data_IF_965551990633
#
_entry.id   IF_965551990633
#
_cell.length_a   1.000
_cell.length_b   1.000
_cell.length_c   1.000
_cell.angle_alpha   90.00
_cell.angle_beta   90.00
_cell.angle_gamma   90.00
#
_symmetry.space_group_name_H-M   'P 1'
#
loop_
_entity.id
_entity.type
_entity.pdbx_description
1 polymer ?
#
# COMPACT_ATOMS: atom_id res chain seq x y z
N UNK A 1 9.90 52.57 -5.92
CA UNK A 1 10.41 52.81 -5.22
C UNK A 1 9.66 52.92 -3.69
N UNK A 2 10.31 52.14 -2.83
CA UNK A 2 10.02 51.88 -1.20
C UNK A 2 8.33 51.57 -1.12
N UNK A 3 8.20 50.11 -0.78
CA UNK A 3 7.30 49.61 0.05
C UNK A 3 7.78 49.35 1.25
N UNK A 4 8.32 49.81 2.55
CA UNK A 4 8.38 49.33 3.70
C UNK A 4 7.07 49.43 4.34
N UNK A 5 6.69 48.09 4.57
CA UNK A 5 6.12 47.75 5.87
C UNK A 5 6.33 46.39 6.70
N UNK A 6 6.94 46.44 7.62
CA UNK A 6 7.26 45.39 9.19
C UNK A 6 5.85 44.94 9.70
N UNK A 7 6.47 43.99 10.73
CA UNK A 7 5.58 43.72 12.11
C UNK A 7 4.52 42.76 11.25
N UNK A 8 3.97 41.21 12.15
CA UNK A 8 4.72 40.80 13.77
C UNK A 8 5.28 39.57 13.54
N UNK A 9 6.39 39.43 14.42
CA UNK A 9 6.79 38.18 15.23
C UNK A 9 5.13 37.83 16.03
N UNK A 10 4.81 36.31 15.92
CA UNK A 10 4.18 35.98 17.19
C UNK A 10 4.93 35.04 18.38
N UNK A 11 5.43 35.16 19.42
CA UNK A 11 5.50 34.50 20.67
C UNK A 11 5.66 33.85 20.82
N UNK A 12 6.11 32.72 21.48
CA UNK A 12 5.76 31.17 21.90
C UNK A 12 6.25 31.15 23.43
N UNK A 13 4.86 31.30 24.27
CA UNK A 13 4.74 31.69 25.68
C UNK A 13 3.46 30.56 25.75
N UNK A 14 3.30 30.21 26.58
CA UNK A 14 3.73 29.45 28.03
C UNK A 14 2.59 28.21 28.33
N UNK A 15 2.86 27.26 28.63
CA UNK A 15 1.75 26.21 29.57
C UNK A 15 2.82 25.43 30.02
N UNK A 16 3.31 25.64 31.33
CA UNK A 16 3.80 24.89 32.01
C UNK A 16 2.79 24.39 33.26
N UNK A 17 2.78 22.76 33.76
CA UNK A 17 2.57 22.33 34.53
C UNK A 17 1.52 22.93 35.77
N UNK A 18 1.01 22.22 37.02
CA UNK A 18 1.11 20.67 36.65
C UNK A 18 -0.19 19.77 37.33
N UNK A 19 -0.72 19.05 37.84
CA UNK A 19 -0.85 18.42 39.36
C UNK A 19 -0.94 16.77 39.53
N UNK A 20 0.03 15.81 40.33
CA UNK A 20 -0.42 14.72 41.14
C UNK A 20 -1.69 14.20 40.96
N UNK A 21 -2.06 13.16 40.51
CA UNK A 21 -3.32 11.82 40.65
C UNK A 21 -2.48 11.07 41.98
N UNK A 22 -2.08 10.99 43.11
CA UNK A 22 -1.87 9.84 44.09
C UNK A 22 -2.95 9.01 43.68
N UNK A 23 -2.64 7.79 43.94
CA UNK A 23 -3.37 6.17 43.38
C UNK A 23 -2.93 5.93 45.08
N UNK A 24 -3.81 5.43 46.31
CA UNK A 24 -3.80 5.31 47.47
C UNK A 24 -3.13 3.97 47.70
N UNK A 25 -2.17 3.42 48.66
CA UNK A 25 -2.23 2.63 49.31
C UNK A 25 -3.46 1.89 49.67
N UNK A 26 -3.63 0.26 48.81
CA UNK A 26 -4.37 -1.03 49.64
C UNK A 26 -3.67 -1.89 50.03
N UNK A 27 -2.74 -2.03 51.04
CA UNK A 27 -1.93 -2.31 51.86
C UNK A 27 -2.69 -3.53 53.05
N UNK A 28 -3.35 -5.09 52.27
CA UNK A 28 -3.54 -6.20 53.31
C UNK A 28 -3.79 -7.35 52.87
N UNK A 29 -3.43 -7.79 53.41
CA UNK A 29 -3.33 -9.63 54.03
C UNK A 29 -2.57 -10.57 53.37
N UNK A 30 -1.68 -10.70 54.05
CA UNK A 30 -0.89 -12.25 53.35
C UNK A 30 -1.15 -13.33 53.31
N UNK A 31 -1.04 -13.90 52.26
CA UNK A 31 -0.98 -15.14 51.66
C UNK A 31 0.48 -15.56 51.45
N UNK A 32 0.54 -17.08 52.56
CA UNK A 32 1.86 -17.54 52.16
C UNK A 32 1.26 -18.75 50.74
N UNK A 33 0.96 -18.09 49.77
CA UNK A 33 1.45 -18.59 48.28
C UNK A 33 2.71 -19.48 47.52
N UNK A 34 3.05 -20.92 47.59
CA UNK A 34 4.51 -21.14 47.14
C UNK A 34 4.61 -20.47 45.93
N UNK A 35 6.18 -20.48 45.60
CA UNK A 35 6.68 -20.04 44.09
C UNK A 35 5.99 -20.18 43.09
N UNK A 36 5.04 -19.61 42.24
CA UNK A 36 4.80 -19.98 41.03
C UNK A 36 5.89 -20.32 40.45
N UNK A 37 6.36 -21.27 39.90
CA UNK A 37 7.16 -21.69 38.84
C UNK A 37 6.86 -20.80 37.56
N UNK A 38 8.16 -19.43 37.32
CA UNK A 38 7.72 -18.80 35.86
C UNK A 38 8.22 -20.04 34.97
N UNK A 39 7.15 -20.50 34.24
CA UNK A 39 6.84 -21.78 33.39
C UNK A 39 7.41 -20.99 32.29
N UNK A 40 9.03 -20.80 32.22
CA UNK A 40 10.00 -20.27 30.75
C UNK A 40 9.78 -21.47 30.11
N UNK A 41 8.66 -20.78 28.90
CA UNK A 41 8.18 -21.76 28.11
C UNK A 41 9.45 -22.34 27.25
N UNK A 42 10.47 -23.25 27.34
CA UNK A 42 11.20 -23.71 26.16
C UNK A 42 11.44 -23.33 24.74
N UNK A 43 11.88 -22.88 23.84
CA UNK A 43 11.84 -22.30 22.52
C UNK A 43 11.55 -23.71 22.17
N UNK A 44 10.12 -24.50 21.36
CA UNK A 44 10.13 -25.63 20.96
C UNK A 44 11.41 -26.16 19.54
N UNK A 45 12.23 -26.71 20.37
CA UNK A 45 13.06 -27.07 19.72
C UNK A 45 12.68 -27.26 17.56
N UNK A 46 13.12 -26.32 16.65
CA UNK A 46 12.92 -26.29 15.66
C UNK A 46 13.13 -27.39 14.85
N UNK A 47 12.16 -28.57 14.36
CA UNK A 47 12.81 -29.66 13.63
C UNK A 47 13.61 -29.18 12.34
N UNK A 48 14.33 -29.74 12.50
CA UNK A 48 15.89 -29.46 11.04
C UNK A 48 14.83 -29.86 9.68
N UNK A 49 13.43 -29.97 9.30
CA UNK A 49 12.60 -30.43 8.56
C UNK A 49 12.07 -28.97 8.49
N UNK A 50 11.72 -27.87 9.00
CA UNK A 50 10.70 -27.10 8.92
C UNK A 50 11.33 -25.45 7.68
N UNK A 51 11.16 -25.95 6.52
CA UNK A 51 11.69 -25.24 5.43
C UNK A 51 10.64 -23.53 5.33
N UNK A 52 11.91 -23.09 5.54
CA UNK A 52 11.84 -21.35 5.36
C UNK A 52 10.87 -21.08 4.10
N UNK A 53 9.79 -21.01 4.56
CA UNK A 53 8.52 -20.12 3.79
C UNK A 53 8.59 -19.09 3.62
N UNK A 54 8.06 -17.99 2.13
CA UNK A 54 7.55 -16.73 1.96
C UNK A 54 6.17 -16.18 3.41
N UNK A 55 6.75 -15.30 4.03
CA UNK A 55 5.85 -14.62 5.06
C UNK A 55 4.56 -13.91 4.26
N UNK A 56 4.91 -13.85 2.95
CA UNK A 56 3.69 -13.07 1.89
C UNK A 56 2.55 -14.49 1.36
N UNK A 57 3.30 -15.40 0.65
CA UNK A 57 2.32 -16.51 -0.24
C UNK A 57 2.75 -17.83 0.33
N UNK A 58 3.03 -18.25 1.74
CA UNK A 58 3.48 -19.23 2.18
C UNK A 58 4.41 -20.19 1.54
N UNK A 59 4.56 -20.10 0.43
CA UNK A 59 5.32 -20.66 -0.80
C UNK A 59 6.76 -20.93 -0.14
N UNK A 60 7.41 -22.34 -0.18
CA UNK A 60 8.81 -22.58 -0.03
C UNK A 60 9.83 -21.63 -0.74
N UNK A 61 11.43 -22.03 -0.42
CA UNK A 61 12.16 -21.58 -1.81
C UNK A 61 11.69 -21.98 -2.98
N UNK A 62 12.57 -21.49 -4.36
CA UNK A 62 12.07 -22.11 -5.53
C UNK A 62 10.75 -21.87 -6.22
N UNK A 63 9.22 -21.59 -5.33
CA UNK A 63 8.34 -21.43 -6.20
C UNK A 63 8.43 -20.15 -6.59
N UNK A 64 8.64 -18.53 -6.27
CA UNK A 64 8.95 -17.43 -7.10
C UNK A 64 10.58 -16.91 -6.77
N UNK A 65 11.57 -17.69 -6.56
CA UNK A 65 12.33 -17.52 -6.08
C UNK A 65 13.62 -17.87 -5.16
N UNK A 66 14.82 -17.84 -4.70
CA UNK A 66 15.14 -17.41 -3.33
C UNK A 66 14.48 -17.14 -2.32
N UNK A 67 14.36 -17.84 -1.30
CA UNK A 67 14.09 -16.70 -0.07
C UNK A 67 14.98 -15.70 0.61
N UNK A 68 14.63 -14.54 0.92
CA UNK A 68 15.96 -13.62 1.43
C UNK A 68 15.35 -12.75 2.38
N UNK A 69 16.19 -12.39 3.23
CA UNK A 69 15.97 -11.81 4.77
C UNK A 69 15.90 -10.03 4.49
N UNK A 70 15.24 -9.31 4.05
CA UNK A 70 15.49 -7.96 3.79
C UNK A 70 15.88 -7.23 5.21
N UNK A 71 15.24 -7.35 6.23
CA UNK A 71 15.76 -7.03 7.73
C UNK A 71 16.23 -8.06 8.46
N UNK A 72 16.13 -7.38 10.13
CA UNK A 72 16.61 -8.62 11.00
C UNK A 72 15.26 -9.26 11.91
N UNK A 73 13.87 -9.00 11.00
CA UNK A 73 13.13 -9.75 11.41
C UNK A 73 13.27 -11.03 11.06
N UNK A 74 12.15 -11.85 12.06
CA UNK A 74 12.54 -13.60 11.72
C UNK A 74 12.06 -13.86 10.75
N UNK A 75 11.06 -13.12 9.40
CA UNK A 75 10.61 -13.41 8.55
C UNK A 75 11.38 -13.63 6.70
N UNK A 76 11.32 -14.75 6.14
CA UNK A 76 11.47 -14.69 4.87
C UNK A 76 10.60 -14.55 3.73
N UNK A 77 11.16 -14.15 2.81
CA UNK A 77 10.46 -13.53 1.96
C UNK A 77 11.21 -13.62 0.18
N UNK A 78 10.11 -13.91 -0.64
CA UNK A 78 10.65 -13.94 -2.50
C UNK A 78 10.91 -12.32 -2.87
N UNK A 79 11.63 -11.98 -3.36
CA UNK A 79 12.52 -10.41 -3.55
C UNK A 79 10.83 -9.89 -4.36
N UNK A 80 10.53 -11.04 -5.41
CA UNK A 80 9.06 -10.42 -5.92
C UNK A 80 7.76 -10.43 -5.37
N UNK A 81 7.70 -11.25 -3.94
CA UNK A 81 6.51 -10.60 -3.06
C UNK A 81 6.41 -9.82 -2.45
N UNK A 82 7.79 -9.50 -1.93
CA UNK A 82 8.25 -8.19 -0.99
C UNK A 82 7.72 -6.67 -2.25
N UNK A 83 8.56 -7.05 -3.17
CA UNK A 83 8.04 -5.90 -4.41
C UNK A 83 6.78 -5.64 -4.63
N UNK A 84 5.85 -6.56 -4.61
CA UNK A 84 4.17 -6.86 -5.01
C UNK A 84 3.58 -5.81 -3.66
N UNK A 85 4.00 -5.96 -2.41
CA UNK A 85 3.80 -6.00 -1.34
C UNK A 85 4.12 -4.43 -1.05
N UNK A 86 5.15 -3.91 -1.61
CA UNK A 86 5.36 -2.81 -1.35
C UNK A 86 5.02 -1.27 -2.30
N UNK A 87 4.78 -2.33 -3.66
CA UNK A 87 3.54 -1.53 -5.03
C UNK A 87 2.47 -1.12 -4.11
N UNK A 88 1.89 -2.54 -3.65
CA UNK A 88 0.31 -2.21 -2.83
C UNK A 88 0.23 -1.49 -1.63
N UNK A 89 1.70 -1.12 -1.52
CA UNK A 89 2.02 -0.05 -0.05
C UNK A 89 2.50 1.32 -0.13
N UNK A 90 2.40 1.37 -1.64
CA UNK A 90 2.68 2.78 -2.09
C UNK A 90 2.07 3.82 -1.49
N UNK A 91 3.11 5.12 -1.55
CA UNK A 91 2.70 6.29 -0.88
C UNK A 91 2.94 6.21 0.78
N UNK A 92 2.60 4.47 1.71
CA UNK A 92 2.69 4.57 2.74
C UNK A 92 4.26 4.31 3.12
N UNK A 93 4.85 4.83 4.89
CA UNK A 93 5.51 3.92 5.24
C UNK A 93 5.98 2.45 4.53
N UNK A 94 5.38 1.97 4.86
CA UNK A 94 5.36 0.19 4.31
C UNK A 94 6.18 -0.15 3.25
N UNK A 95 6.00 0.93 2.16
CA UNK A 95 6.87 1.00 0.85
C UNK A 95 8.19 1.11 1.04
N UNK A 96 8.99 1.78 1.73
CA UNK A 96 10.42 1.66 1.71
C UNK A 96 10.71 1.38 3.36
N UNK A 97 9.77 1.10 4.50
CA UNK A 97 10.05 0.67 5.70
C UNK A 97 9.59 -0.45 6.10
N UNK A 98 10.50 -1.46 6.52
CA UNK A 98 9.56 -2.75 7.64
C UNK A 98 8.70 -2.44 8.67
N UNK A 99 7.47 -2.48 8.77
CA UNK A 99 6.64 -2.34 9.57
C UNK A 99 6.87 -2.70 10.85
N UNK A 100 7.72 -3.43 11.03
CA UNK A 100 8.03 -4.35 12.40
C UNK A 100 9.06 -3.84 13.15
N UNK A 101 10.36 -3.41 12.49
CA UNK A 101 11.77 -3.44 13.23
C UNK A 101 12.10 -1.63 12.39
N UNK A 102 11.62 -1.17 11.48
CA UNK A 102 11.47 0.36 10.85
C UNK A 102 13.05 0.57 10.10
N UNK A 103 13.54 -0.52 9.57
CA UNK A 103 14.70 -0.95 8.60
C UNK A 103 14.42 -0.52 7.23
N UNK A 104 14.90 0.55 6.34
CA UNK A 104 14.81 0.95 5.65
C UNK A 104 14.45 -0.98 4.17
N UNK A 105 13.98 -0.66 3.77
CA UNK A 105 14.14 -2.06 2.64
C UNK A 105 14.25 -1.80 1.26
N UNK A 106 15.12 -1.97 0.66
CA UNK A 106 15.54 -2.11 -0.70
C UNK A 106 14.11 -1.68 -1.80
N UNK A 107 14.31 -1.11 -3.02
CA UNK A 107 14.24 -0.36 -3.71
C UNK A 107 13.24 -1.83 -4.66
N UNK A 108 12.22 -1.33 -4.93
CA UNK A 108 11.22 -2.60 -5.79
C UNK A 108 11.22 -2.24 -6.96
N UNK A 109 11.39 -0.91 -7.58
CA UNK A 109 11.30 -0.82 -8.79
C UNK A 109 12.43 -1.52 -9.49
N UNK A 110 13.86 -2.13 -9.52
CA UNK A 110 14.53 -2.74 -9.92
C UNK A 110 14.06 -4.14 -10.18
N UNK A 111 13.36 -4.79 -9.19
CA UNK A 111 12.65 -5.92 -9.15
C UNK A 111 11.79 -6.42 -10.38
N UNK A 112 10.81 -5.35 -9.78
CA UNK A 112 9.73 -5.62 -11.08
C UNK A 112 10.19 -4.83 -12.33
N UNK A 113 11.41 -3.86 -12.57
CA UNK A 113 11.65 -3.72 -13.79
C UNK A 113 12.44 -4.67 -14.62
N UNK A 114 12.98 -5.58 -13.93
CA UNK A 114 13.87 -6.82 -14.14
C UNK A 114 12.78 -7.96 -14.74
N UNK A 115 11.60 -8.15 -13.70
CA UNK A 115 10.52 -9.10 -13.90
C UNK A 115 9.85 -9.27 -15.44
N UNK A 116 10.01 -7.50 -15.51
CA UNK A 116 8.79 -7.64 -17.30
C UNK A 116 9.68 -7.57 -18.20
N UNK A 117 11.41 -7.26 -18.41
CA UNK A 117 12.24 -7.49 -19.02
C UNK A 117 11.65 -6.07 -20.18
N UNK A 118 11.02 -5.38 -19.61
CA UNK A 118 10.17 -4.27 -20.36
C UNK A 118 11.03 -2.61 -20.47
N UNK A 119 11.62 -2.25 -21.16
CA UNK A 119 12.25 -0.85 -22.04
C UNK A 119 11.07 -0.08 -21.15
N UNK A 120 12.23 1.23 -20.08
CA UNK A 120 11.04 1.93 -19.46
C UNK A 120 11.49 3.00 -20.76
N UNK A 121 9.93 3.60 -20.77
CA UNK A 121 9.92 4.81 -21.17
C UNK A 121 8.87 6.22 -20.56
N UNK A 122 9.20 7.14 -21.58
CA UNK A 122 8.41 8.67 -20.29
C UNK A 122 7.21 7.93 -20.77
N UNK A 123 6.38 7.99 -20.13
CA UNK A 123 4.97 7.50 -19.63
C UNK A 123 3.88 8.67 -19.82
N UNK A 124 2.40 8.33 -20.09
CA UNK A 124 1.26 9.36 -20.24
C UNK A 124 0.72 9.00 -19.56
N UNK A 125 -0.29 9.83 -18.76
CA UNK A 125 -1.11 9.78 -18.14
C UNK A 125 -2.48 9.75 -18.77
N UNK A 126 -3.64 9.37 -18.58
CA UNK A 126 -5.15 9.84 -18.42
C UNK A 126 -5.33 9.73 -17.62
N UNK A 127 -6.38 11.16 -17.24
CA UNK A 127 -6.55 12.23 -16.12
C UNK A 127 -8.12 12.00 -17.03
N UNK A 128 -8.97 11.66 -15.90
CA UNK A 128 -10.49 11.25 -16.25
C UNK A 128 -11.49 12.74 -15.05
N UNK A 129 -12.19 14.16 -15.35
CA UNK A 129 -12.80 14.46 -14.97
C UNK A 129 -13.41 15.26 -15.56
N UNK A 130 -15.08 15.51 -14.99
CA UNK A 130 -15.97 16.05 -15.51
C UNK A 130 -16.70 15.93 -16.78
N UNK A 131 -16.42 14.40 -17.32
CA UNK A 131 -17.04 13.25 -18.35
C UNK A 131 -15.38 14.11 -19.36
N UNK A 132 -14.61 14.77 -19.37
CA UNK A 132 -13.35 15.13 -20.30
C UNK A 132 -12.58 14.24 -19.75
N UNK A 133 -11.58 13.65 -20.99
CA UNK A 133 -10.24 13.29 -20.68
C UNK A 133 -9.30 13.88 -21.47
N UNK A 134 -7.77 14.59 -20.19
CA UNK A 134 -6.79 14.62 -20.78
C UNK A 134 -5.62 13.86 -20.66
N UNK A 135 -5.06 14.26 -21.53
CA UNK A 135 -3.12 13.33 -21.41
C UNK A 135 -2.43 14.22 -21.10
N UNK A 136 -1.55 13.66 -20.01
CA UNK A 136 -0.72 14.28 -19.55
C UNK A 136 0.88 13.55 -19.19
N UNK A 137 1.42 14.22 -19.55
CA UNK A 137 3.46 13.38 -19.89
C UNK A 137 3.66 13.85 -18.26
N UNK A 138 4.25 12.87 -17.56
CA UNK A 138 4.79 12.73 -16.70
C UNK A 138 6.18 12.26 -16.10
N UNK A 139 6.34 12.64 -15.37
CA UNK A 139 7.92 12.48 -15.20
C UNK A 139 8.46 11.74 -13.60
N UNK A 140 9.19 10.99 -13.18
CA UNK A 140 9.70 10.69 -11.81
C UNK A 140 10.08 11.15 -11.13
N UNK A 141 9.66 11.26 -10.03
CA UNK A 141 10.46 12.09 -8.85
C UNK A 141 9.36 13.33 -8.57
N UNK A 142 10.02 14.62 -7.34
CA UNK A 142 9.68 14.81 -6.61
C UNK A 142 8.83 16.45 -7.67
N UNK A 143 10.24 16.82 -8.43
CA UNK A 143 9.58 17.74 -9.61
C UNK A 143 8.68 17.23 -10.55
N UNK A 144 8.90 15.66 -11.20
CA UNK A 144 7.72 15.69 -11.53
C UNK A 144 6.14 15.56 -11.20
N UNK A 145 6.11 15.35 -10.07
CA UNK A 145 5.04 14.99 -8.68
C UNK A 145 4.80 16.80 -8.88
N UNK A 146 5.40 17.62 -8.20
CA UNK A 146 4.66 19.10 -8.42
C UNK A 146 4.70 20.02 -9.55
N UNK A 147 5.11 18.96 -10.67
CA UNK A 147 4.80 19.40 -11.90
C UNK A 147 2.86 18.83 -12.78
N UNK A 148 3.08 17.62 -11.90
CA UNK A 148 1.74 16.97 -12.38
C UNK A 148 0.78 17.93 -11.75
N UNK A 149 1.00 18.01 -10.53
CA UNK A 149 -0.18 18.65 -9.52
C UNK A 149 -0.39 19.94 -10.21
N UNK A 150 0.73 21.10 -10.31
CA UNK A 150 0.06 22.20 -10.98
C UNK A 150 -0.49 21.86 -12.55
N UNK A 151 -0.39 21.26 -13.28
CA UNK A 151 -0.74 21.10 -14.57
C UNK A 151 -2.49 20.42 -13.95
N UNK A 152 -2.44 19.59 -13.02
CA UNK A 152 -4.09 18.97 -12.69
C UNK A 152 -4.35 20.24 -12.17
N UNK A 153 -4.26 20.90 -11.22
CA UNK A 153 -4.86 22.09 -10.91
C UNK A 153 -5.68 22.80 -11.88
N UNK A 154 -4.27 23.45 -12.80
CA UNK A 154 -4.64 24.35 -14.17
C UNK A 154 -5.41 23.71 -15.25
N UNK A 155 -5.55 22.64 -15.07
CA UNK A 155 -6.47 21.95 -16.54
C UNK A 155 -7.95 22.00 -15.97
N UNK A 156 -8.24 21.53 -14.66
CA UNK A 156 -8.81 21.23 -13.60
C UNK A 156 -10.10 22.66 -13.15
N UNK A 157 -9.17 23.53 -13.20
CA UNK A 157 -9.59 25.36 -13.00
C UNK A 157 -9.45 24.93 -11.60
N UNK A 158 -9.14 24.17 -10.84
CA UNK A 158 -9.41 24.05 -9.15
C UNK A 158 -8.73 25.77 -8.12
N UNK A 159 -9.01 26.15 -7.22
CA UNK A 159 -8.55 27.05 -7.08
C UNK A 159 -7.75 27.13 -5.86
N UNK A 160 -6.95 28.32 -5.57
CA UNK A 160 -5.34 27.49 -4.85
C UNK A 160 -5.43 26.64 -3.63
N UNK A 161 -6.85 27.03 -2.88
CA UNK A 161 -6.89 26.67 -1.56
C UNK A 161 -7.95 25.44 -1.56
N UNK A 162 -7.86 24.74 -2.43
CA UNK A 162 -8.90 23.64 -2.79
C UNK A 162 -7.36 22.51 -3.00
N UNK A 163 -7.90 21.29 -1.71
CA UNK A 163 -7.03 20.09 -1.80
C UNK A 163 -8.04 19.11 -2.55
N UNK A 164 -7.46 18.56 -3.42
CA UNK A 164 -7.80 17.23 -4.49
C UNK A 164 -7.16 16.15 -3.93
N UNK A 165 -7.91 14.89 -4.06
CA UNK A 165 -7.16 13.58 -4.11
C UNK A 165 -6.78 13.16 -5.49
N UNK A 166 -6.55 11.89 -5.55
CA UNK A 166 -5.96 11.30 -6.84
C UNK A 166 -5.72 9.51 -6.59
N UNK A 167 -6.81 9.38 -7.48
CA UNK A 167 -6.80 7.93 -7.67
C UNK A 167 -6.27 7.46 -8.71
N UNK A 168 -4.85 6.66 -8.98
CA UNK A 168 -4.00 5.63 -10.16
C UNK A 168 -4.18 4.87 -10.07
N UNK A 169 -5.12 4.44 -11.47
CA UNK A 169 -5.66 3.23 -11.84
C UNK A 169 -4.36 2.61 -12.97
N UNK A 170 -3.42 1.31 -12.20
CA UNK A 170 -2.60 0.47 -12.78
C UNK A 170 -2.51 -0.20 -12.96
N UNK A 171 -1.99 -0.91 -13.52
CA UNK A 171 -1.57 -2.44 -14.11
C UNK A 171 -0.28 -2.78 -13.33
N UNK A 172 -0.39 -3.94 -12.33
CA UNK A 172 1.04 -4.30 -11.59
C UNK A 172 1.76 -4.79 -12.82
N UNK A 173 3.07 -4.46 -12.66
CA UNK A 173 4.14 -5.20 -13.48
C UNK A 173 3.92 -6.63 -13.35
N UNK A 174 4.48 -7.66 -14.77
CA UNK A 174 4.61 -8.78 -14.70
C UNK A 174 3.05 -9.54 -14.11
N UNK A 175 2.60 -9.31 -13.48
CA UNK A 175 1.15 -10.19 -13.55
C UNK A 175 0.17 -9.46 -14.25
N UNK A 176 0.26 -8.15 -14.54
CA UNK A 176 -1.14 -7.33 -14.99
C UNK A 176 -2.32 -7.04 -14.34
N UNK A 177 -2.74 -7.11 -13.28
CA UNK A 177 -3.60 -7.25 -12.40
C UNK A 177 -4.03 -5.67 -11.97
N UNK A 178 -5.13 -5.63 -11.90
CA UNK A 178 -5.69 -4.02 -11.79
C UNK A 178 -5.18 -3.50 -10.47
N UNK A 179 -4.39 -2.40 -10.41
CA UNK A 179 -4.18 -1.87 -8.95
C UNK A 179 -4.53 -0.63 -8.66
N UNK A 180 -5.03 0.12 -8.05
CA UNK A 180 -5.35 1.17 -7.19
C UNK A 180 -4.61 1.73 -6.08
N UNK A 181 -3.90 3.11 -6.37
CA UNK A 181 -3.24 3.52 -5.82
C UNK A 181 -3.54 4.81 -5.33
N UNK A 182 -3.69 5.06 -4.19
CA UNK A 182 -4.27 6.69 -3.68
C UNK A 182 -3.31 7.81 -3.16
N UNK A 183 -3.93 9.07 -3.67
CA UNK A 183 -2.74 9.94 -3.08
C UNK A 183 -1.44 10.14 -3.78
N UNK A 184 -0.75 11.48 -3.89
CA UNK A 184 -0.26 12.18 -4.57
C UNK A 184 1.43 11.45 -4.22
N UNK A 185 1.41 10.66 -2.80
CA UNK A 185 2.82 9.80 -2.03
C UNK A 185 2.74 8.94 -3.12
N UNK A 186 1.81 8.01 -3.54
CA UNK A 186 1.57 7.39 -4.67
C UNK A 186 2.57 7.56 -5.55
N UNK A 187 2.40 8.51 -6.06
CA UNK A 187 2.52 9.31 -7.86
C UNK A 187 3.80 8.51 -8.80
N UNK A 188 5.04 8.33 -7.90
CA UNK A 188 6.18 8.05 -8.52
C UNK A 188 6.55 6.36 -8.85
N UNK A 189 5.76 5.32 -8.25
CA UNK A 189 4.89 4.24 -8.04
C UNK A 189 3.66 3.78 -9.22
N UNK A 190 2.76 5.29 -9.32
CA UNK A 190 2.27 5.08 -10.69
C UNK A 190 2.88 5.08 -11.74
N UNK A 191 3.60 6.56 -11.82
CA UNK A 191 4.82 6.62 -12.77
C UNK A 191 5.76 5.31 -13.80
N UNK A 192 5.98 4.65 -12.53
CA UNK A 192 6.75 3.55 -12.70
C UNK A 192 5.95 2.39 -13.10
N UNK A 193 4.42 2.01 -12.56
CA UNK A 193 3.92 1.28 -13.38
C UNK A 193 3.53 1.31 -14.59
N UNK A 194 3.20 3.20 -15.43
CA UNK A 194 3.34 3.38 -16.43
C UNK A 194 4.11 2.96 -17.44
N UNK A 195 5.26 3.51 -17.10
CA UNK A 195 6.79 3.32 -17.47
C UNK A 195 7.27 2.03 -18.04
N UNK A 196 7.28 1.06 -17.36
CA UNK A 196 7.00 -0.93 -17.74
C UNK A 196 5.20 -0.97 -18.62
N UNK A 197 4.51 -0.31 -18.62
CA UNK A 197 2.95 -0.90 -19.59
C UNK A 197 3.70 -0.61 -21.16
N UNK A 198 3.99 -1.63 -21.71
CA UNK A 198 4.44 -2.16 -22.93
C UNK A 198 3.49 -2.62 -23.25
N UNK A 199 2.32 -2.13 -23.73
CA UNK A 199 1.18 -2.60 -24.34
C UNK A 199 1.29 -4.13 -25.37
N UNK A 200 1.75 -4.70 -24.74
CA UNK A 200 1.00 -6.32 -25.21
C UNK A 200 -0.22 -6.28 -25.47
N UNK A 201 -0.61 -6.41 -26.77
CA UNK A 201 -2.05 -6.08 -27.06
C UNK A 201 -2.44 -7.21 -26.24
N UNK A 202 -3.02 -7.08 -24.67
CA UNK A 202 -4.51 -7.77 -24.42
C UNK A 202 -5.01 -7.19 -24.92
N UNK A 203 -5.86 -8.03 -26.00
CA UNK A 203 -7.45 -7.73 -26.41
C UNK A 203 -8.40 -7.42 -25.30
N UNK A 204 -9.44 -6.73 -25.97
CA UNK A 204 -10.55 -6.08 -24.79
C UNK A 204 -10.67 -4.86 -24.59
N UNK A 205 -10.50 -3.76 -25.32
CA UNK A 205 -11.50 -2.85 -25.33
C UNK A 205 -11.58 -2.02 -26.33
N UNK A 206 -12.76 -2.36 -27.25
CA UNK A 206 -13.98 -1.85 -28.42
C UNK A 206 -14.67 -2.84 -28.21
N UNK A 207 -15.53 -2.50 -28.39
CA UNK A 207 -17.11 -2.26 -28.88
C UNK A 207 -18.01 -2.94 -27.64
N UNK A 208 -18.87 -2.18 -26.93
CA UNK A 208 -20.59 -2.26 -27.54
C UNK A 208 -21.16 -3.58 -27.49
N UNK A 209 -22.60 -2.93 -26.94
CA UNK A 209 -23.69 -3.55 -26.14
C UNK A 209 -23.57 -5.34 -27.06
N UNK A 210 -24.23 -6.02 -25.87
CA UNK A 210 -24.25 -7.63 -26.39
C UNK A 210 -24.70 -8.66 -24.89
N UNK A 211 -26.50 -8.83 -25.16
CA UNK A 211 -26.65 -9.78 -24.60
C UNK A 211 -26.31 -11.32 -24.19
N UNK A 212 -26.16 -12.17 -23.07
CA UNK A 212 -25.84 -13.55 -23.38
C UNK A 212 -24.75 -13.55 -22.79
N UNK A 213 -25.01 -14.70 -21.02
CA UNK A 213 -24.63 -16.37 -20.99
C UNK A 213 -23.29 -16.35 -20.33
N UNK A 214 -23.33 -16.92 -19.21
CA UNK A 214 -22.53 -17.54 -18.16
C UNK A 214 -21.18 -18.69 -19.32
N UNK A 215 -19.74 -18.79 -18.21
CA UNK A 215 -19.84 -20.15 -17.82
C UNK A 215 -18.42 -20.07 -16.49
N UNK A 216 -19.15 -21.10 -16.19
CA UNK A 216 -17.92 -22.18 -15.16
C UNK A 216 -16.46 -21.23 -14.63
N UNK A 217 -16.55 -21.67 -12.83
CA UNK A 217 -15.52 -21.45 -11.96
C UNK A 217 -13.97 -21.46 -12.39
N UNK A 218 -13.08 -21.45 -12.19
CA UNK A 218 -11.76 -21.46 -11.99
C UNK A 218 -11.70 -20.70 -10.87
N UNK A 219 -11.63 -20.96 -9.80
CA UNK A 219 -11.39 -20.82 -8.31
C UNK A 219 -9.58 -20.97 -7.79
N UNK A 220 -8.85 -19.84 -8.25
CA UNK A 220 -7.64 -19.70 -7.99
C UNK A 220 -7.73 -19.36 -6.31
N UNK A 221 -6.94 -20.02 -5.75
CA UNK A 221 -6.73 -20.05 -4.32
C UNK A 221 -6.08 -18.97 -3.91
N UNK A 222 -5.81 -17.46 -4.54
CA UNK A 222 -5.33 -15.97 -4.42
C UNK A 222 -6.71 -15.68 -3.72
N UNK A 223 -8.15 -15.64 -3.83
CA UNK A 223 -9.31 -15.23 -3.19
C UNK A 223 -9.76 -15.43 -2.10
N UNK A 224 -8.84 -16.75 -0.99
CA UNK A 224 -9.19 -16.69 0.35
C UNK A 224 -8.90 -15.96 0.91
N UNK A 225 -7.42 -14.78 0.81
CA UNK A 225 -6.18 -14.36 2.13
C UNK A 225 -7.37 -12.62 1.84
N UNK A 226 -8.39 -12.19 1.03
CA UNK A 226 -9.05 -11.35 1.15
C UNK A 226 -10.53 -11.30 1.53
N UNK A 227 -10.64 -12.08 2.47
CA UNK A 227 -11.58 -12.64 3.27
C UNK A 227 -11.14 -12.20 5.01
N UNK A 228 -10.14 -12.25 5.38
CA UNK A 228 -9.89 -12.52 6.79
C UNK A 228 -9.82 -10.59 7.28
N UNK A 229 -9.77 -9.61 6.28
CA UNK A 229 -9.68 -8.33 6.97
C UNK A 229 -11.34 -7.69 6.56
N UNK A 230 -12.24 -8.34 7.56
CA UNK A 230 -13.26 -7.38 8.71
C UNK A 230 -13.88 -6.51 8.41
N UNK A 231 -14.59 -6.12 6.65
CA UNK A 231 -15.77 -5.74 6.49
C UNK A 231 -16.94 -6.47 6.12
N UNK A 232 -17.93 -6.75 7.19
CA UNK A 232 -19.10 -6.34 7.09
C UNK A 232 -20.27 -6.11 6.02
N UNK A 233 -20.21 -6.66 4.91
CA UNK A 233 -21.95 -6.36 4.10
C UNK A 233 -22.50 -7.07 4.57
N UNK A 234 -23.48 -6.74 5.40
CA UNK A 234 -24.90 -6.65 5.78
C UNK A 234 -25.78 -6.70 5.29
N UNK A 235 -25.95 -7.64 4.17
CA UNK A 235 -27.49 -8.17 3.30
C UNK A 235 -28.69 -8.92 3.93
N UNK A 236 -29.35 -8.75 4.96
CA UNK A 236 -30.21 -9.38 5.76
C UNK A 236 -31.21 -9.15 4.81
N UNK A 237 -31.86 -10.80 4.33
CA UNK A 237 -32.93 -11.78 3.34
C UNK A 237 -34.11 -10.89 3.34
N UNK A 238 -35.06 -10.62 2.99
CA UNK A 238 -36.24 -10.36 2.87
C UNK A 238 -36.98 -10.82 1.86
N UNK A 239 -37.92 -11.89 1.99
CA UNK A 239 -38.17 -12.85 0.86
C UNK A 239 -39.32 -12.34 0.40
N UNK A 240 -40.14 -12.89 -0.85
CA UNK A 240 -41.37 -12.28 -1.37
C UNK A 240 -42.38 -13.30 -1.04
N UNK A 241 -43.60 -12.63 -0.39
CA UNK A 241 -44.76 -13.46 -0.43
C UNK A 241 -45.58 -13.09 -1.30
N UNK A 242 -46.26 -14.32 -2.14
CA UNK A 242 -47.36 -14.42 -3.39
C UNK A 242 -48.81 -13.66 -2.91
N UNK A 243 -49.42 -13.62 -4.61
CA UNK A 243 -50.59 -13.06 -4.63
C UNK A 243 -51.13 -13.87 -5.89
#
# INVERSE_FOLDING_TARGET
MVLSSAFSCVDPALVDDPEDESFSDCSSSGGKGAPLRSSRSEPIPRSADQEDVCWICLDPAGAHGTLERPCACPRSVHAMCLARWQLHSAGRDEERVCRFCHTELRDWKPVMTQATGAKVVTPYMRVSFGGKTYKVQVQPGPEGAAAFERQIRSLLQLPEGLEFDVIFHCRAPGTGDKLQLQGLNAFDAAVHCASLSNKTPSSSQAAAAGDRKAPRKAAGAFGRLLAALGCRTGADDAQPGAA
#
